data_IF_662238372025
#
_entry.id   IF_662238372025
#
_cell.length_a   1.000
_cell.length_b   1.000
_cell.length_c   1.000
_cell.angle_alpha   90.00
_cell.angle_beta   90.00
_cell.angle_gamma   90.00
#
_symmetry.space_group_name_H-M   'P 1'
#
loop_
_entity.id
_entity.type
_entity.pdbx_description
1 polymer ?
#
# COMPACT_ATOMS: atom_id res chain seq x y z
N UNK A 1 -8.82 -47.17 56.75
CA UNK A 1 -9.07 -45.83 56.60
C UNK A 1 -8.26 -45.15 55.59
N UNK A 2 -9.05 -45.00 54.61
CA UNK A 2 -8.73 -44.10 53.45
C UNK A 2 -8.98 -42.63 53.05
N UNK A 3 -7.79 -42.22 53.27
CA UNK A 3 -7.70 -40.44 52.76
C UNK A 3 -7.46 -40.80 51.54
N UNK A 4 -8.52 -39.97 51.21
CA UNK A 4 -8.96 -39.50 49.71
C UNK A 4 -8.58 -38.04 49.79
N UNK A 5 -7.87 -37.80 49.30
CA UNK A 5 -6.75 -36.27 48.67
C UNK A 5 -7.32 -36.28 47.24
N UNK A 6 -8.70 -35.03 47.31
CA UNK A 6 -8.46 -34.29 46.19
C UNK A 6 -7.63 -33.40 45.60
N UNK A 7 -7.66 -33.41 44.43
CA UNK A 7 -6.44 -33.31 43.03
C UNK A 7 -7.42 -32.34 42.94
N UNK A 8 -7.59 -30.73 43.44
CA UNK A 8 -8.15 -29.71 42.24
C UNK A 8 -7.13 -29.21 41.24
N UNK A 9 -6.88 -29.90 40.60
CA UNK A 9 -6.62 -29.59 38.99
C UNK A 9 -6.90 -27.97 38.71
N UNK A 10 -6.43 -27.06 39.09
CA UNK A 10 -6.50 -25.62 38.70
C UNK A 10 -6.36 -25.55 37.01
N UNK A 11 -6.53 -25.86 36.17
CA UNK A 11 -6.29 -25.58 34.92
C UNK A 11 -6.20 -23.59 34.84
N UNK A 12 -5.48 -23.09 35.00
CA UNK A 12 -5.32 -21.62 33.95
C UNK A 12 -4.92 -21.83 32.51
N UNK A 13 -6.33 -21.51 32.22
CA UNK A 13 -6.18 -21.17 30.70
C UNK A 13 -5.64 -19.94 30.86
N UNK A 14 -4.27 -19.38 30.40
CA UNK A 14 -4.01 -18.14 30.09
C UNK A 14 -4.56 -17.97 28.55
N UNK A 15 -5.68 -17.31 28.48
CA UNK A 15 -5.96 -17.04 26.98
C UNK A 15 -5.07 -15.69 26.26
N UNK A 16 -4.39 -16.53 25.81
CA UNK A 16 -3.25 -15.15 24.99
C UNK A 16 -4.49 -14.29 24.12
N UNK A 17 -4.77 -13.33 24.31
CA UNK A 17 -4.88 -12.42 23.61
C UNK A 17 -4.75 -11.90 22.60
N UNK A 18 -4.44 -12.00 21.17
CA UNK A 18 -3.41 -11.23 20.17
C UNK A 18 -4.56 -10.05 20.08
N UNK A 19 -3.59 -8.98 20.05
CA UNK A 19 -4.37 -7.34 20.20
C UNK A 19 -4.75 -7.77 18.95
N UNK A 20 -6.14 -6.99 18.40
CA UNK A 20 -6.90 -6.62 16.88
C UNK A 20 -5.81 -6.37 16.38
N UNK A 21 -5.40 -6.84 15.41
CA UNK A 21 -4.86 -5.50 14.07
C UNK A 21 -5.91 -4.37 13.74
N UNK A 22 -5.24 -3.25 14.27
CA UNK A 22 -6.09 -2.19 13.78
C UNK A 22 -6.82 -2.26 12.56
N UNK A 23 -8.10 -2.11 12.35
CA UNK A 23 -8.66 -2.08 11.19
C UNK A 23 -7.86 -1.15 9.72
N UNK A 24 -7.82 -0.06 10.16
CA UNK A 24 -6.94 0.99 9.66
C UNK A 24 -5.51 0.91 9.11
N UNK A 25 -5.31 -0.10 9.33
CA UNK A 25 -3.64 -0.78 9.29
C UNK A 25 -3.31 -1.74 8.31
N UNK A 26 -4.72 -2.21 7.43
CA UNK A 26 -4.36 -3.35 6.94
C UNK A 26 -4.07 -2.52 5.22
N UNK A 27 -3.96 -3.42 4.16
CA UNK A 27 -3.17 -3.12 3.22
C UNK A 27 -4.42 -2.23 2.27
N UNK A 28 -4.32 -0.72 1.56
CA UNK A 28 -5.36 -0.38 0.91
C UNK A 28 -6.14 -0.56 -0.16
N UNK A 29 -6.61 -1.95 -0.14
CA UNK A 29 -7.23 -2.44 -1.46
C UNK A 29 -8.18 -2.00 -1.63
N UNK A 30 -8.73 -1.55 -2.93
CA UNK A 30 -10.19 -0.96 -3.35
C UNK A 30 -10.21 0.49 -2.97
N UNK A 31 -8.97 1.21 -2.32
CA UNK A 31 -9.56 2.54 -2.39
C UNK A 31 -8.10 3.19 -3.40
N UNK A 32 -8.78 4.33 -3.69
CA UNK A 32 -7.93 5.25 -4.06
C UNK A 32 -6.96 6.01 -3.60
N UNK A 33 -5.83 6.62 -4.10
CA UNK A 33 -4.96 7.08 -3.29
C UNK A 33 -4.21 7.97 -3.86
N UNK A 34 -4.26 9.24 -3.57
CA UNK A 34 -3.67 10.28 -4.42
C UNK A 34 -1.83 10.99 -3.90
N UNK A 35 -0.83 10.84 -5.23
CA UNK A 35 0.51 10.71 -4.20
C UNK A 35 0.43 12.04 -3.43
N UNK A 36 1.39 12.40 -1.97
CA UNK A 36 1.11 13.11 -1.38
C UNK A 36 1.98 14.35 -2.13
N UNK A 37 2.48 14.97 -2.65
CA UNK A 37 3.11 16.08 -3.15
C UNK A 37 2.43 17.26 -3.79
N UNK A 38 3.29 18.28 -3.78
CA UNK A 38 2.43 19.58 -4.74
C UNK A 38 2.56 19.51 -6.28
N UNK A 39 1.45 19.86 -6.76
CA UNK A 39 1.78 19.83 -8.37
C UNK A 39 2.37 20.47 -8.82
N UNK A 40 3.01 19.97 -9.96
CA UNK A 40 3.94 20.09 -11.07
C UNK A 40 3.67 21.85 -12.00
N UNK A 41 4.37 22.05 -12.38
CA UNK A 41 4.18 23.55 -12.61
C UNK A 41 3.53 23.51 -13.99
N UNK A 42 2.03 23.77 -14.53
CA UNK A 42 1.65 23.29 -15.27
C UNK A 42 0.96 22.13 -15.61
N UNK A 43 0.66 20.92 -14.78
CA UNK A 43 -0.27 19.90 -14.34
C UNK A 43 -1.42 20.36 -14.07
N UNK A 44 -2.15 19.53 -14.08
CA UNK A 44 -3.59 19.90 -13.69
C UNK A 44 -4.11 18.94 -12.79
N UNK A 45 -3.15 17.50 -12.80
CA UNK A 45 -3.37 16.89 -11.45
C UNK A 45 -2.33 16.07 -10.95
N UNK A 46 -2.44 15.24 -9.82
CA UNK A 46 -1.12 14.67 -9.00
C UNK A 46 -1.69 13.35 -9.55
N UNK A 47 -0.56 12.03 -9.30
CA UNK A 47 -0.72 11.06 -9.95
C UNK A 47 -1.78 10.32 -8.79
N UNK A 48 -2.46 9.76 -9.28
CA UNK A 48 -3.32 8.73 -8.40
C UNK A 48 -2.81 7.26 -8.53
N UNK A 49 -3.43 6.01 -7.74
CA UNK A 49 -3.14 4.58 -8.13
C UNK A 49 -4.29 3.95 -6.96
N UNK A 50 -4.95 3.19 -7.60
CA UNK A 50 -6.04 2.32 -6.85
C UNK A 50 -5.56 0.59 -7.16
N UNK A 51 -5.45 0.38 -6.33
CA UNK A 51 -4.87 -1.21 -6.08
C UNK A 51 -6.73 -2.14 -6.11
N UNK A 52 -6.85 -2.93 -7.05
CA UNK A 52 -8.19 -4.23 -6.63
C UNK A 52 -7.47 -5.26 -5.76
N UNK A 53 -8.48 -5.94 -5.24
CA UNK A 53 -8.60 -6.69 -4.39
C UNK A 53 -7.81 -8.43 -5.15
N UNK A 54 -6.92 -8.03 -6.37
CA UNK A 54 -6.68 -9.25 -6.85
C UNK A 54 -5.00 -8.26 -7.37
N UNK A 55 -4.63 -7.39 -6.53
CA UNK A 55 -3.32 -6.73 -6.86
C UNK A 55 -3.32 -5.89 -8.06
N UNK A 56 -4.50 -5.68 -8.90
CA UNK A 56 -4.29 -5.08 -10.53
C UNK A 56 -4.06 -3.99 -10.01
N UNK A 57 -3.42 -2.64 -10.70
CA UNK A 57 -3.06 -1.49 -10.10
C UNK A 57 -3.58 -0.85 -11.55
N UNK A 58 -4.17 0.15 -11.25
CA UNK A 58 -4.74 1.06 -11.95
C UNK A 58 -4.05 2.27 -11.64
N UNK A 59 -3.31 2.96 -12.49
CA UNK A 59 -2.18 4.40 -12.46
C UNK A 59 -2.63 5.46 -13.39
N UNK A 60 -2.56 6.31 -12.66
CA UNK A 60 -3.14 7.96 -13.19
C UNK A 60 -1.55 8.55 -12.69
N UNK A 61 -0.92 8.89 -13.56
CA UNK A 61 0.92 9.77 -13.35
C UNK A 61 0.17 10.89 -13.69
N UNK A 62 1.60 11.73 -13.97
CA UNK A 62 1.76 12.92 -14.32
C UNK A 62 1.09 13.61 -15.49
N UNK A 63 1.23 12.44 -16.59
CA UNK A 63 1.28 12.53 -17.88
C UNK A 63 0.59 11.12 -18.33
N UNK A 64 0.62 10.69 -18.34
CA UNK A 64 0.33 8.87 -19.13
C UNK A 64 -0.43 8.41 -17.85
N UNK A 65 -0.89 7.38 -18.65
CA UNK A 65 -2.12 5.98 -17.55
C UNK A 65 -1.54 4.84 -17.64
N UNK A 66 -1.66 3.66 -16.58
CA UNK A 66 -1.33 2.25 -17.39
C UNK A 66 -1.53 1.37 -15.97
N UNK A 67 -1.48 0.25 -16.29
CA UNK A 67 -2.13 -0.51 -15.22
C UNK A 67 -0.89 -1.44 -14.96
N UNK A 68 -0.64 -2.32 -13.62
CA UNK A 68 0.80 -2.86 -12.86
C UNK A 68 -0.23 -3.79 -12.25
N UNK A 69 0.86 -4.59 -11.46
CA UNK A 69 0.52 -5.55 -10.31
C UNK A 69 0.93 -5.31 -9.34
N UNK A 70 0.37 -5.43 -8.01
CA UNK A 70 1.43 -5.56 -6.63
C UNK A 70 0.52 -7.05 -6.24
N UNK A 71 2.00 -7.16 -5.41
CA UNK A 71 2.08 -8.74 -5.02
C UNK A 71 1.99 -8.18 -3.16
N UNK A 72 0.75 -8.45 -2.31
CA UNK A 72 1.58 -8.14 -0.84
C UNK A 72 1.49 -9.39 -0.11
N UNK A 73 2.94 -9.39 1.06
CA UNK A 73 2.66 -10.48 1.70
C UNK A 73 3.53 -9.82 3.20
N UNK A 74 2.14 -9.77 4.26
CA UNK A 74 2.67 -8.77 5.20
C UNK A 74 2.62 -7.87 4.86
N UNK A 75 3.73 -7.24 5.29
CA UNK A 75 4.88 -5.81 4.90
C UNK A 75 5.26 -5.43 3.79
N UNK A 76 5.31 -6.42 3.41
CA UNK A 76 6.06 -6.63 2.01
C UNK A 76 5.42 -6.30 0.79
N UNK A 77 6.42 -5.71 0.00
CA UNK A 77 5.11 -5.23 -1.99
C UNK A 77 6.71 -5.96 -2.79
N UNK A 78 6.04 -5.98 -3.64
CA UNK A 78 6.49 -6.20 -5.24
C UNK A 78 5.48 -5.70 -5.94
N UNK A 79 5.97 -4.70 -7.17
CA UNK A 79 4.97 -3.79 -8.15
C UNK A 79 5.97 -4.44 -9.09
N UNK A 80 4.86 -5.01 -10.05
CA UNK A 80 4.95 -4.98 -11.42
C UNK A 80 4.82 -4.20 -12.37
N UNK A 81 5.47 -2.91 -13.24
CA UNK A 81 4.79 -2.06 -13.99
C UNK A 81 4.16 -2.74 -15.63
N UNK A 82 3.12 -2.51 -15.90
CA UNK A 82 2.40 -2.84 -17.35
C UNK A 82 2.92 -2.02 -18.10
N UNK A 83 2.80 -2.26 -19.20
CA UNK A 83 2.97 -1.03 -20.43
C UNK A 83 1.98 0.22 -20.43
N UNK A 84 2.22 1.37 -20.19
CA UNK A 84 2.17 3.03 -19.84
C UNK A 84 1.18 3.03 -21.56
N UNK A 85 0.51 3.57 -21.26
CA UNK A 85 -0.52 4.48 -22.32
C UNK A 85 0.56 5.52 -23.31
N UNK A 86 0.68 4.70 -25.19
CA UNK A 86 0.55 5.66 -25.48
C UNK A 86 0.39 7.41 -25.50
N UNK A 87 0.74 8.07 -24.84
CA UNK A 87 0.53 9.43 -24.78
C UNK A 87 1.77 10.70 -25.27
N UNK A 88 1.33 11.54 -25.75
CA UNK A 88 2.52 12.46 -25.99
C UNK A 88 2.46 13.42 -24.95
N UNK A 89 3.32 13.63 -24.32
CA UNK A 89 3.72 13.72 -22.96
C UNK A 89 4.68 15.23 -23.07
N UNK A 90 4.80 16.64 -22.31
CA UNK A 90 6.24 17.56 -22.13
C UNK A 90 6.84 16.45 -21.80
N UNK A 91 8.49 16.35 -22.23
CA UNK A 91 9.52 15.61 -21.83
C UNK A 91 9.62 15.91 -19.98
N UNK A 92 9.55 16.74 -19.40
CA UNK A 92 9.69 16.90 -18.22
C UNK A 92 8.44 16.36 -17.37
N UNK A 93 7.19 15.92 -17.87
CA UNK A 93 6.54 14.88 -17.28
C UNK A 93 6.46 13.82 -17.62
N UNK A 94 6.84 13.32 -18.53
CA UNK A 94 6.75 12.37 -19.40
C UNK A 94 8.00 11.37 -17.97
N UNK A 95 9.45 12.12 -18.08
CA UNK A 95 10.50 11.84 -17.10
C UNK A 95 9.78 11.89 -15.71
N UNK A 96 9.08 12.36 -14.70
CA UNK A 96 8.26 12.45 -13.72
C UNK A 96 7.58 11.00 -13.62
N UNK A 97 7.01 10.50 -14.85
CA UNK A 97 6.20 9.25 -15.15
C UNK A 97 7.25 8.05 -14.74
N UNK A 98 8.15 7.78 -15.67
CA UNK A 98 9.10 7.22 -15.58
C UNK A 98 9.85 7.18 -14.17
N UNK A 99 10.17 8.29 -13.33
CA UNK A 99 10.68 7.73 -12.31
C UNK A 99 9.52 7.66 -11.13
N UNK A 100 8.31 8.02 -10.98
CA UNK A 100 7.30 7.74 -10.32
C UNK A 100 7.22 5.54 -10.38
N UNK A 101 6.96 5.36 -11.55
CA UNK A 101 6.77 4.00 -11.47
C UNK A 101 8.18 2.94 -11.27
N UNK A 102 9.32 4.07 -12.09
CA UNK A 102 10.91 3.18 -11.41
C UNK A 102 10.80 3.71 -9.62
N UNK A 103 9.94 4.40 -9.12
CA UNK A 103 10.21 4.15 -7.83
C UNK A 103 9.29 3.53 -7.13
N UNK A 104 8.42 2.72 -7.50
CA UNK A 104 6.68 2.26 -7.24
C UNK A 104 7.45 0.61 -7.38
N UNK A 105 8.24 0.35 -8.46
CA UNK A 105 9.11 -0.95 -8.91
C UNK A 105 10.32 -1.18 -7.75
N UNK A 106 11.08 -0.36 -7.06
CA UNK A 106 12.17 -0.83 -6.12
C UNK A 106 11.11 -0.29 -4.95
N UNK A 107 9.48 -0.24 -4.66
CA UNK A 107 9.14 -0.24 -3.53
C UNK A 107 9.48 -1.84 -2.57
N UNK A 108 9.62 -1.84 -1.68
CA UNK A 108 10.24 -3.53 -1.04
C UNK A 108 9.19 -3.63 0.26
N UNK A 109 8.83 -2.76 1.01
CA UNK A 109 8.00 -2.64 1.84
C UNK A 109 6.84 -1.66 1.87
N UNK A 110 5.68 -1.64 2.86
CA UNK A 110 4.47 -0.43 2.95
C UNK A 110 4.10 0.12 4.46
N UNK A 111 3.94 1.23 4.08
CA UNK A 111 3.51 1.19 6.21
C UNK A 111 1.96 1.96 5.66
N UNK A 112 0.69 2.22 6.62
CA UNK A 112 0.09 2.65 6.89
C UNK A 112 -0.01 3.45 8.08
N UNK A 113 -0.43 4.31 7.86
CA UNK A 113 -0.09 5.54 9.25
C UNK A 113 -1.79 6.18 8.92
N UNK A 114 -2.73 5.76 9.47
CA UNK A 114 -4.19 6.51 9.03
C UNK A 114 -4.68 6.42 7.78
N UNK A 115 -4.94 7.73 7.02
CA UNK A 115 -5.21 7.78 5.75
C UNK A 115 -3.96 7.83 5.04
N UNK A 116 -2.64 7.76 5.57
CA UNK A 116 -1.12 7.73 4.56
C UNK A 116 -0.86 6.52 4.39
N UNK A 117 -0.19 6.45 3.01
CA UNK A 117 0.40 4.89 2.61
C UNK A 117 2.00 4.98 2.52
N UNK A 118 2.97 4.64 2.73
CA UNK A 118 3.88 4.68 2.36
C UNK A 118 4.33 3.62 1.95
N UNK A 119 5.70 3.75 0.52
CA UNK A 119 5.82 2.49 -0.16
C UNK A 119 7.17 2.79 -0.28
N UNK A 120 7.97 1.77 0.53
CA UNK A 120 9.40 2.49 0.99
C UNK A 120 10.32 1.46 0.14
N UNK A 121 10.92 1.97 -0.57
CA UNK A 121 12.12 1.37 -1.23
C UNK A 121 13.62 2.04 -1.59
N UNK A 122 14.72 2.71 -2.21
CA UNK A 122 15.49 3.67 -2.54
C UNK A 122 14.66 4.96 -1.87
N UNK A 123 13.77 5.09 -2.37
CA UNK A 123 12.87 6.19 -2.39
C UNK A 123 11.40 5.97 -1.60
N UNK A 124 11.14 6.95 -0.73
CA UNK A 124 9.81 6.49 0.18
C UNK A 124 8.64 7.54 -0.93
N UNK A 125 7.85 6.50 -1.03
CA UNK A 125 6.83 7.64 -1.60
C UNK A 125 5.34 7.08 -0.69
N UNK A 126 4.62 8.40 -0.47
CA UNK A 126 3.95 8.61 0.18
C UNK A 126 2.58 9.05 -0.33
N UNK A 127 1.61 8.33 -0.33
CA UNK A 127 0.50 8.45 -0.65
C UNK A 127 -0.72 8.90 0.41
N UNK A 128 -1.69 9.40 -0.10
CA UNK A 128 -3.31 9.77 0.86
C UNK A 128 -4.31 9.09 0.20
N UNK A 129 -4.96 8.36 1.24
CA UNK A 129 -6.20 7.44 0.87
C UNK A 129 -7.17 9.09 0.49
N UNK A 130 -7.82 8.78 -0.63
CA UNK A 130 -8.58 10.04 -1.04
C UNK A 130 -10.08 9.38 0.03
N UNK A 131 -10.88 9.99 0.86
CA UNK A 131 -11.98 9.91 1.12
C UNK A 131 -13.16 11.30 1.34
N UNK A 132 -13.99 10.53 1.38
CA UNK A 132 -15.38 11.62 0.73
C UNK A 132 -15.93 12.23 1.61
#
# INVERSE_FOLDING_TARGET
>A
MVVRQAVAALALGTALQAAPARADEGFPFGLEMTLDVARQPGSKRVPTLEIDDSGEVILELWCKGGKGQFSVAGNTVIFVAGPLQDRACPPARAQADDELVAALSEAATWKRQGDFVSFIGTKLLRFRINTN
#
